data_IF_302957921356
#
_entry.id   IF_302957921356
#
_cell.length_a   1.000
_cell.length_b   1.000
_cell.length_c   1.000
_cell.angle_alpha   90.00
_cell.angle_beta   90.00
_cell.angle_gamma   90.00
#
_symmetry.space_group_name_H-M   'P 1'
#
loop_
_entity.id
_entity.type
_entity.pdbx_description
1 polymer ?
#
# COMPACT_ATOMS: atom_id res chain seq x y z
N UNK A 1 7.80 11.33 -10.25
CA UNK A 1 6.47 10.89 -9.72
C UNK A 1 5.15 11.58 -9.69
N UNK A 2 4.60 10.43 -10.14
CA UNK A 2 2.88 11.19 -10.39
C UNK A 2 2.01 10.76 -9.55
N UNK A 3 0.99 11.66 -9.78
CA UNK A 3 -0.41 11.10 -8.82
C UNK A 3 -0.82 9.32 -9.13
N UNK A 4 -1.92 9.18 -8.13
CA UNK A 4 -2.69 7.38 -8.09
C UNK A 4 -3.20 7.74 -9.32
N UNK A 5 -3.16 6.68 -10.18
CA UNK A 5 -3.88 6.45 -11.41
C UNK A 5 -5.42 5.19 -11.12
N UNK A 6 -6.08 5.53 -12.17
CA UNK A 6 -7.15 4.23 -12.28
C UNK A 6 -6.24 2.88 -12.01
N UNK A 7 -5.17 2.86 -12.84
CA UNK A 7 -4.38 1.34 -13.21
C UNK A 7 -3.96 0.82 -11.93
N UNK A 8 -3.34 1.89 -11.07
CA UNK A 8 -2.58 1.76 -9.86
C UNK A 8 -3.91 1.20 -8.65
N UNK A 9 -5.25 1.11 -8.83
CA UNK A 9 -6.07 0.23 -7.99
C UNK A 9 -6.16 -0.48 -8.35
N UNK A 10 -5.92 -1.47 -9.62
CA UNK A 10 -6.09 -2.66 -10.34
C UNK A 10 -4.87 -3.51 -9.92
N UNK A 11 -3.82 -2.85 -9.75
CA UNK A 11 -2.07 -3.02 -9.11
C UNK A 11 -2.68 -4.12 -8.05
N UNK A 12 -2.98 -2.60 -7.40
CA UNK A 12 -2.89 -2.92 -5.64
C UNK A 12 -3.54 -3.87 -5.04
N UNK A 13 -5.22 -4.26 -6.21
CA UNK A 13 -5.69 -5.09 -5.79
C UNK A 13 -5.45 -6.49 -5.94
N UNK A 14 -4.74 -6.59 -7.51
CA UNK A 14 -3.79 -8.06 -7.58
C UNK A 14 -2.71 -8.75 -6.07
N UNK A 15 -2.25 -7.26 -5.88
CA UNK A 15 -1.11 -7.21 -4.87
C UNK A 15 -1.40 -7.76 -3.37
N UNK A 16 -2.53 -7.44 -3.22
CA UNK A 16 -3.47 -8.08 -1.51
C UNK A 16 -3.52 -9.15 -1.91
N UNK A 17 -4.60 -9.54 -3.24
CA UNK A 17 -4.94 -10.96 -3.34
C UNK A 17 -3.59 -12.04 -3.48
N UNK A 18 -2.66 -11.70 -3.78
CA UNK A 18 -0.81 -12.43 -3.82
C UNK A 18 -0.66 -12.59 -2.78
N UNK A 19 -0.74 -11.57 -1.83
CA UNK A 19 -0.07 -11.68 -0.76
C UNK A 19 -1.05 -12.21 0.50
N UNK A 20 -2.21 -13.01 -0.57
CA UNK A 20 -3.55 -13.22 0.60
C UNK A 20 -3.68 -11.94 1.81
N UNK A 21 -3.68 -11.26 1.38
CA UNK A 21 -3.86 -10.24 2.53
C UNK A 21 -5.26 -9.32 2.85
N UNK A 22 -6.17 -10.07 2.15
CA UNK A 22 -7.32 -9.68 1.85
C UNK A 22 -8.19 -9.78 3.20
N UNK A 23 -8.27 -10.88 3.66
CA UNK A 23 -8.82 -10.99 4.90
C UNK A 23 -8.43 -10.28 6.24
N UNK A 24 -7.20 -10.13 6.41
CA UNK A 24 -6.47 -8.87 7.42
C UNK A 24 -6.75 -7.49 7.25
N UNK A 25 -6.60 -7.46 5.74
CA UNK A 25 -6.91 -5.82 5.59
C UNK A 25 -8.62 -5.43 5.32
N UNK A 26 -9.60 -6.44 5.42
CA UNK A 26 -10.99 -5.98 6.32
C UNK A 26 -11.14 -6.36 7.26
N UNK A 27 -10.46 -6.97 8.23
CA UNK A 27 -10.35 -6.78 9.53
C UNK A 27 -9.80 -5.58 10.36
N UNK A 28 -9.02 -4.90 9.54
CA UNK A 28 -8.64 -3.46 9.91
C UNK A 28 -9.52 -2.51 9.42
N UNK A 29 -10.10 -2.82 8.23
CA UNK A 29 -11.11 -1.67 7.80
C UNK A 29 -12.00 -1.93 9.05
N UNK A 30 -12.96 -2.73 9.13
CA UNK A 30 -13.78 -3.04 10.13
C UNK A 30 -13.85 -2.59 11.60
N UNK A 31 -12.50 -2.53 12.13
CA UNK A 31 -12.31 -1.80 12.95
C UNK A 31 -11.50 0.04 12.97
N UNK A 32 -12.10 0.42 11.73
CA UNK A 32 -12.24 1.78 11.57
C UNK A 32 -13.27 2.51 11.84
N UNK A 33 -13.11 3.79 12.64
CA UNK A 33 -14.11 4.62 12.91
C UNK A 33 -13.28 5.63 12.26
N UNK A 34 -15.09 7.21 12.96
CA UNK A 34 -14.49 8.42 12.76
C UNK A 34 -13.66 9.09 13.78
N UNK A 35 -13.19 8.77 14.75
CA UNK A 35 -12.62 8.65 15.88
C UNK A 35 -10.95 8.03 15.98
N UNK A 36 -10.87 7.29 14.90
CA UNK A 36 -9.58 6.18 15.00
C UNK A 36 -8.57 7.11 14.61
N UNK A 37 -7.56 7.02 15.04
CA UNK A 37 -5.93 7.43 14.97
C UNK A 37 -5.36 6.80 13.53
N UNK A 38 -5.89 7.68 12.32
CA UNK A 38 -5.11 7.58 11.29
C UNK A 38 -3.61 6.80 11.14
N UNK A 39 -2.79 7.39 11.94
CA UNK A 39 -1.36 6.77 12.62
C UNK A 39 -1.30 5.36 12.54
N UNK A 40 -2.05 5.42 13.52
CA UNK A 40 -2.42 4.05 14.27
C UNK A 40 -2.69 3.03 13.27
N UNK A 41 -3.71 3.31 12.41
CA UNK A 41 -4.44 2.33 11.42
C UNK A 41 -3.48 2.06 10.26
N UNK A 42 -2.62 3.38 9.95
CA UNK A 42 -1.77 3.04 8.47
C UNK A 42 -0.01 2.32 9.30
N UNK A 43 0.21 1.97 10.49
CA UNK A 43 0.86 1.27 11.15
C UNK A 43 0.82 -0.17 11.04
N UNK A 44 -0.90 -0.14 11.65
CA UNK A 44 -1.59 -1.48 11.19
C UNK A 44 -1.77 -2.49 9.69
N UNK A 45 -1.89 -1.74 9.17
CA UNK A 45 -1.98 -1.95 7.58
C UNK A 45 -0.49 -2.40 7.06
N UNK A 46 0.48 -1.21 7.66
CA UNK A 46 1.82 -1.28 7.00
C UNK A 46 2.78 -2.78 7.88
N UNK A 47 2.56 -2.31 9.07
CA UNK A 47 2.98 -3.89 9.71
C UNK A 47 2.04 -5.29 9.12
N UNK A 48 0.95 -5.60 9.22
CA UNK A 48 0.54 -6.17 8.19
C UNK A 48 0.89 -6.47 6.50
N UNK A 49 1.19 -5.85 5.45
CA UNK A 49 1.94 -6.11 4.74
C UNK A 49 3.19 -6.71 4.83
N UNK A 50 4.08 -5.85 5.70
CA UNK A 50 5.53 -6.37 5.52
C UNK A 50 5.42 -8.09 6.80
N UNK A 51 4.67 -8.25 7.82
CA UNK A 51 4.31 -9.48 8.12
C UNK A 51 3.73 -10.46 7.43
N UNK A 52 3.91 -10.29 5.92
CA UNK A 52 3.42 -10.95 4.66
C UNK A 52 4.69 -10.94 3.88
N UNK A 53 5.62 -9.93 3.82
CA UNK A 53 6.27 -10.10 2.98
C UNK A 53 7.97 -11.18 3.99
N UNK A 54 7.89 -12.10 4.45
CA UNK A 54 8.59 -13.11 4.51
C UNK A 54 9.28 -13.87 3.76
N UNK A 55 8.96 -13.85 2.50
CA UNK A 55 9.54 -14.21 1.21
C UNK A 55 10.15 -13.52 0.29
N UNK A 56 11.14 -13.90 -0.42
CA UNK A 56 11.37 -12.11 -1.28
C UNK A 56 10.73 -12.10 -2.68
N UNK A 57 9.73 -13.19 -2.91
CA UNK A 57 8.62 -13.02 -4.03
C UNK A 57 7.85 -12.24 -3.72
N UNK A 58 7.52 -11.99 -2.01
CA UNK A 58 5.89 -11.04 -1.71
C UNK A 58 6.87 -9.37 -1.70
N UNK A 59 8.06 -9.06 -0.96
CA UNK A 59 8.83 -7.87 -1.33
C UNK A 59 8.86 -7.27 -2.76
N UNK A 60 9.20 -7.87 -4.22
CA UNK A 60 9.29 -7.50 -5.14
C UNK A 60 8.20 -6.98 -6.01
N UNK A 61 7.13 -7.67 -5.29
CA UNK A 61 5.65 -7.09 -5.95
C UNK A 61 5.39 -5.87 -5.03
N UNK A 62 6.08 -5.80 -4.16
CA UNK A 62 5.27 -4.47 -3.43
C UNK A 62 6.49 -3.46 -4.24
N UNK A 63 7.77 -3.54 -4.23
CA UNK A 63 8.34 -2.81 -5.01
C UNK A 63 7.91 -2.42 -6.54
N UNK A 64 7.44 -3.49 -7.44
CA UNK A 64 7.18 -3.66 -8.57
C UNK A 64 5.82 -2.27 -8.42
N UNK A 65 4.84 -2.45 -7.86
CA UNK A 65 3.49 -1.69 -7.12
C UNK A 65 4.36 -0.11 -6.95
N UNK A 66 5.26 0.32 -6.50
CA UNK A 66 5.66 1.54 -5.55
C UNK A 66 6.24 2.40 -6.98
N UNK A 67 7.26 1.45 -7.91
CA UNK A 67 7.73 1.88 -9.00
C UNK A 67 7.05 2.54 -10.15
N UNK A 68 5.49 2.04 -9.54
CA UNK A 68 4.89 2.65 -11.08
C UNK A 68 4.17 4.41 -10.37
N UNK A 69 3.78 4.28 -9.51
CA UNK A 69 3.66 6.23 -9.18
C UNK A 69 4.55 7.32 -8.68
N UNK A 70 6.16 6.19 -8.21
CA UNK A 70 7.23 7.01 -8.18
C UNK A 70 7.58 7.31 -9.22
N UNK A 71 7.69 6.42 -10.38
CA UNK A 71 8.13 6.60 -11.45
C UNK A 71 9.66 6.35 -11.81
N UNK A 72 10.25 5.47 -11.03
CA UNK A 72 11.68 4.62 -10.82
C UNK A 72 11.69 3.07 -10.90
N UNK A 73 12.65 2.54 -10.92
CA UNK A 73 12.60 0.78 -11.55
C UNK A 73 12.44 0.26 -9.71
N UNK A 74 11.92 -0.79 -9.82
CA UNK A 74 11.42 -1.55 -8.09
C UNK A 74 13.08 -1.70 -7.86
N UNK A 75 14.22 -2.13 -8.47
CA UNK A 75 15.12 -2.09 -7.80
C UNK A 75 16.13 -0.81 -6.94
N UNK A 76 15.58 0.61 -8.01
CA UNK A 76 15.67 1.56 -7.10
C UNK A 76 14.76 2.07 -5.85
N UNK A 77 13.42 1.43 -5.82
CA UNK A 77 12.49 1.23 -4.28
C UNK A 77 13.30 -0.01 -3.19
N UNK A 78 13.51 -0.95 -3.80
CA UNK A 78 14.21 -1.81 -2.44
C UNK A 78 15.50 -1.46 -1.89
N UNK A 79 16.95 -0.52 -2.96
CA UNK A 79 17.39 0.35 -2.16
C UNK A 79 17.14 1.56 -1.42
N UNK A 80 16.11 1.81 -1.28
CA UNK A 80 15.66 2.88 -1.14
C UNK A 80 15.95 3.66 0.66
N UNK A 81 16.51 4.76 0.73
CA UNK A 81 16.05 4.48 2.90
C UNK A 81 14.50 4.89 3.22
N UNK A 82 14.23 4.11 4.01
CA UNK A 82 12.95 3.86 4.48
C UNK A 82 12.46 5.51 4.24
N UNK A 83 13.16 6.27 5.42
CA UNK A 83 11.93 7.65 5.46
C UNK A 83 12.24 8.44 3.83
N UNK A 84 13.19 8.32 2.64
CA UNK A 84 12.68 9.17 1.99
C UNK A 84 11.34 8.23 1.04
N UNK A 85 11.31 7.06 1.54
CA UNK A 85 10.13 6.29 0.94
C UNK A 85 9.01 7.00 1.42
N UNK A 86 8.65 6.71 2.73
CA UNK A 86 7.72 7.79 3.21
C UNK A 86 7.37 8.85 2.94
N UNK A 87 8.48 9.66 2.65
CA UNK A 87 8.00 11.19 2.10
C UNK A 87 7.97 11.25 1.06
N UNK A 88 8.33 10.16 -0.21
CA UNK A 88 7.63 10.45 -1.58
C UNK A 88 6.36 9.72 -1.66
N UNK A 89 5.92 8.86 -0.64
CA UNK A 89 4.77 7.87 -0.42
C UNK A 89 3.90 9.53 -0.38
N UNK A 90 4.34 10.21 0.48
CA UNK A 90 3.38 11.18 0.84
C UNK A 90 3.28 12.51 -0.06
N UNK A 91 4.53 12.46 -1.08
CA UNK A 91 4.28 13.34 -2.55
C UNK A 91 3.16 12.95 -3.68
N UNK A 92 3.44 11.23 -3.60
CA UNK A 92 2.68 10.52 -4.50
C UNK A 92 0.60 11.24 -4.34
N UNK A 93 0.26 10.69 -2.61
CA UNK A 93 -0.43 11.08 -2.46
C UNK A 93 -0.66 11.69 -0.92
N UNK A 94 -1.43 12.68 -0.60
CA UNK A 94 -1.63 12.52 0.84
C UNK A 94 -2.28 11.38 1.46
N UNK A 95 -2.67 11.34 2.78
CA UNK A 95 -3.23 11.08 3.70
C UNK A 95 -4.53 10.62 3.27
N UNK A 96 -5.21 11.81 2.98
CA UNK A 96 -6.60 11.46 2.68
C UNK A 96 -6.89 10.61 1.25
N UNK A 97 -6.09 11.02 0.33
CA UNK A 97 -6.15 10.59 -0.92
C UNK A 97 -5.68 9.02 -0.89
N UNK A 98 -4.47 8.44 -0.27
CA UNK A 98 -4.16 6.98 0.05
C UNK A 98 -5.76 6.20 0.73
N UNK A 99 -5.83 7.22 1.88
CA UNK A 99 -7.07 6.48 2.71
C UNK A 99 -8.58 6.27 1.41
N UNK A 100 -8.63 6.95 0.93
CA UNK A 100 -9.89 6.86 -0.24
C UNK A 100 -9.15 6.06 -1.35
N UNK A 101 -8.09 5.68 -1.89
CA UNK A 101 -7.74 5.07 -2.49
C UNK A 101 -7.62 3.39 -2.52
N UNK A 102 -6.91 3.25 -0.73
CA UNK A 102 -6.95 1.92 -0.35
C UNK A 102 -8.62 1.44 -0.13
N UNK A 103 -9.66 2.37 0.32
CA UNK A 103 -10.77 1.88 0.25
C UNK A 103 -11.05 1.62 -0.94
N UNK A 104 -11.03 2.02 -2.10
CA UNK A 104 -11.81 1.92 -3.43
C UNK A 104 -11.22 0.24 -3.36
N UNK A 105 -9.80 0.36 -3.87
CA UNK A 105 -9.02 -0.89 -4.01
C UNK A 105 -10.11 -2.08 -2.89
N UNK A 106 -9.92 -2.00 -1.80
CA UNK A 106 -10.81 -2.93 -0.96
C UNK A 106 -12.09 -3.28 -1.61
N UNK A 107 -13.03 -2.39 -2.05
CA UNK A 107 -13.79 -3.12 -2.95
C UNK A 107 -13.97 -3.75 -3.67
N UNK A 108 -12.78 -4.21 -4.65
CA UNK A 108 -12.52 -4.57 -5.79
C UNK A 108 -12.76 -6.02 -5.22
N UNK A 109 -11.97 -6.12 -4.07
CA UNK A 109 -11.20 -7.62 -3.42
C UNK A 109 -12.52 -8.85 -3.33
N UNK A 110 -12.91 -9.52 -3.69
CA UNK A 110 -14.05 -10.10 -3.51
C UNK A 110 -13.54 -11.41 -3.34
#
# INVERSE_FOLDING_TARGET
MRNLQTKDIFIMSRLIMSLNLKEELKNIASKVDKNSDINSVGYEVFFTILGKCTDESSEKKIYEFLSGPLEIKAEEVETMDPLDLLEKLMEVANVDKWKLFLSKASQLIK
#
